data_IF_208819404343
#
_entry.id   IF_208819404343
#
_cell.length_a   1.000
_cell.length_b   1.000
_cell.length_c   1.000
_cell.angle_alpha   90.00
_cell.angle_beta   90.00
_cell.angle_gamma   90.00
#
_symmetry.space_group_name_H-M   'P 1'
#
loop_
_entity.id
_entity.type
_entity.pdbx_description
1 polymer ?
#
# COMPACT_ATOMS: atom_id res chain seq x y z
N UNK A 1 4.42 1.36 -33.87
CA UNK A 1 2.67 1.55 -34.18
C UNK A 1 2.56 1.24 -32.68
N UNK A 2 2.25 2.80 -31.63
CA UNK A 2 1.60 2.66 -30.67
C UNK A 2 0.47 2.62 -30.18
N UNK A 3 -0.44 1.07 -29.88
CA UNK A 3 -1.75 0.89 -29.77
C UNK A 3 -1.53 1.57 -28.51
N UNK A 4 -2.80 2.77 -28.73
CA UNK A 4 -3.51 3.63 -27.64
C UNK A 4 -4.26 3.10 -27.07
N UNK A 5 -4.21 1.98 -26.05
CA UNK A 5 -5.14 1.19 -25.13
C UNK A 5 -5.56 2.49 -23.64
N UNK A 6 -6.83 2.26 -24.67
CA UNK A 6 -8.23 3.35 -23.84
C UNK A 6 -8.96 4.51 -23.62
N UNK A 7 -9.94 4.45 -24.59
CA UNK A 7 -10.56 6.02 -24.98
C UNK A 7 -10.99 6.47 -23.21
N UNK A 8 -11.69 7.83 -23.55
CA UNK A 8 -12.01 8.56 -22.18
C UNK A 8 -12.71 7.73 -20.87
N UNK A 9 -13.32 6.76 -21.57
CA UNK A 9 -14.55 6.27 -20.71
C UNK A 9 -13.66 5.37 -19.95
N UNK A 10 -12.99 4.79 -21.06
CA UNK A 10 -11.90 3.42 -20.00
C UNK A 10 -10.59 4.07 -19.07
N UNK A 11 -10.20 5.50 -19.55
CA UNK A 11 -9.56 5.94 -18.25
C UNK A 11 -10.54 6.63 -17.33
N UNK A 12 -11.40 6.99 -17.18
CA UNK A 12 -12.43 7.21 -16.23
C UNK A 12 -13.03 6.18 -15.13
N UNK A 13 -13.10 5.04 -15.63
CA UNK A 13 -13.01 3.40 -14.62
C UNK A 13 -12.22 2.87 -14.19
N UNK A 14 -10.84 3.45 -14.54
CA UNK A 14 -9.78 2.96 -13.76
C UNK A 14 -9.01 4.22 -12.85
N UNK A 15 -9.72 5.04 -12.49
CA UNK A 15 -9.64 6.29 -11.56
C UNK A 15 -10.29 6.39 -10.68
N UNK A 16 -11.27 5.71 -10.59
CA UNK A 16 -12.38 5.18 -9.34
C UNK A 16 -11.90 4.63 -8.45
N UNK A 17 -12.15 5.10 -6.89
CA UNK A 17 -11.73 4.01 -5.86
C UNK A 17 -12.85 3.02 -5.81
N UNK A 18 -11.95 2.29 -5.62
CA UNK A 18 -12.77 0.66 -5.15
C UNK A 18 -12.57 -0.32 -4.12
N UNK A 19 -13.25 -0.99 -3.39
CA UNK A 19 -13.10 -1.48 -2.40
C UNK A 19 -12.05 -2.82 -2.88
N UNK A 20 -10.99 -2.88 -2.33
CA UNK A 20 -10.31 -4.26 -3.25
C UNK A 20 -10.48 -5.49 -2.45
N UNK A 21 -11.17 -6.13 -1.92
CA UNK A 21 -11.80 -7.25 -1.49
C UNK A 21 -13.48 -7.76 -2.27
N UNK A 22 -13.88 -6.27 -3.01
CA UNK A 22 -14.66 -7.15 -3.96
C UNK A 22 -14.01 -7.61 -5.41
N UNK A 23 -12.69 -7.64 -5.73
CA UNK A 23 -11.73 -8.30 -6.66
C UNK A 23 -11.15 -9.15 -6.12
N UNK A 24 -10.23 -9.01 -5.03
CA UNK A 24 -9.54 -10.12 -4.25
C UNK A 24 -10.25 -10.52 -2.92
N UNK A 25 -11.04 -10.99 -2.90
CA UNK A 25 -11.81 -11.67 -1.88
C UNK A 25 -10.99 -12.33 -0.94
N UNK A 26 -9.51 -12.85 -0.85
CA UNK A 26 -9.16 -13.46 -0.20
C UNK A 26 -7.68 -12.76 0.15
N UNK A 27 -7.73 -11.59 -0.07
CA UNK A 27 -6.61 -10.83 0.65
C UNK A 27 -6.63 -10.12 1.94
N UNK A 28 -5.58 -10.56 2.35
CA UNK A 28 -6.12 -9.80 4.31
C UNK A 28 -6.12 -8.18 4.08
N UNK A 29 -6.47 -7.60 5.13
CA UNK A 29 -6.69 -6.79 5.25
C UNK A 29 -6.85 -5.98 6.48
N UNK A 30 -5.87 -5.61 7.07
CA UNK A 30 -5.85 -4.66 8.71
C UNK A 30 -5.03 -3.70 8.74
N UNK A 31 -6.02 -2.52 8.52
CA UNK A 31 -5.56 -0.92 8.25
C UNK A 31 -4.95 -0.70 9.60
N UNK A 32 -3.68 -1.05 9.85
CA UNK A 32 -3.17 -0.48 11.22
C UNK A 32 -3.75 1.36 11.35
N UNK A 33 -4.10 2.46 10.77
CA UNK A 33 -4.94 3.29 11.14
C UNK A 33 -6.17 3.27 11.56
N UNK A 34 -7.15 1.86 11.27
CA UNK A 34 -8.24 1.91 11.81
C UNK A 34 -8.67 1.76 13.08
N UNK A 35 -7.29 1.48 13.63
CA UNK A 35 -7.02 0.35 15.74
C UNK A 35 -6.35 1.77 16.53
N UNK A 36 -5.87 1.69 17.20
CA UNK A 36 -4.75 1.93 18.23
C UNK A 36 -3.49 1.53 17.83
N UNK A 37 -3.05 0.59 17.24
CA UNK A 37 -1.86 -0.29 16.85
C UNK A 37 -1.44 0.60 16.15
N UNK A 38 -0.85 1.45 15.97
CA UNK A 38 0.32 2.06 14.91
C UNK A 38 1.01 3.36 15.74
N UNK A 39 1.94 4.28 15.28
CA UNK A 39 2.75 5.11 15.53
C UNK A 39 1.91 6.27 16.43
N UNK A 40 0.85 6.72 15.80
CA UNK A 40 0.30 7.99 16.81
C UNK A 40 -0.50 7.47 17.89
N UNK A 41 -0.84 6.17 18.21
CA UNK A 41 -1.21 5.61 19.07
C UNK A 41 -3.24 5.71 19.47
N UNK A 42 -3.16 6.50 18.21
CA UNK A 42 -4.98 6.65 18.22
C UNK A 42 -5.19 6.25 16.71
N UNK A 43 -6.80 6.02 16.51
CA UNK A 43 -7.68 5.44 15.64
C UNK A 43 -7.69 6.88 14.40
N UNK A 44 -7.06 6.93 13.45
CA UNK A 44 -7.30 7.87 12.40
C UNK A 44 -8.46 7.61 11.40
N UNK A 45 -8.78 6.16 10.76
CA UNK A 45 -9.23 6.13 10.50
C UNK A 45 -10.55 5.69 10.78
N UNK A 46 -11.93 6.20 10.21
CA UNK A 46 -13.12 5.57 10.63
C UNK A 46 -13.66 4.64 9.76
N UNK A 47 -13.02 3.83 8.77
CA UNK A 47 -13.20 2.73 8.01
C UNK A 47 -12.29 1.55 8.31
N UNK A 48 -12.83 0.82 7.79
CA UNK A 48 -11.94 -0.91 8.03
C UNK A 48 -11.13 -1.51 6.58
N UNK A 49 -11.84 -0.50 5.79
CA UNK A 49 -11.83 -1.65 4.06
C UNK A 49 -11.00 -0.77 3.74
N UNK A 50 -10.12 -1.30 3.10
CA UNK A 50 -9.16 -1.18 1.93
C UNK A 50 -10.10 -0.47 0.55
N UNK A 51 -9.05 0.48 0.66
CA UNK A 51 -9.54 1.25 -0.63
C UNK A 51 -8.39 1.18 -2.10
N UNK A 52 -8.64 1.29 -3.49
CA UNK A 52 -7.21 1.87 -4.30
C UNK A 52 -8.43 2.06 -5.57
N UNK A 53 -7.19 2.72 -6.12
CA UNK A 53 -7.47 2.99 -7.56
C UNK A 53 -8.43 1.84 -8.47
N UNK A 54 -8.97 1.57 -9.07
CA UNK A 54 -9.61 0.20 -9.37
C UNK A 54 -8.26 -0.04 -10.90
N UNK A 55 -7.26 0.71 -11.54
CA UNK A 55 -6.08 0.20 -12.13
C UNK A 55 -5.34 -0.35 -11.17
N UNK A 56 -5.17 0.11 -10.26
CA UNK A 56 -3.92 -0.31 -8.92
C UNK A 56 -4.73 -1.59 -8.84
N UNK A 57 -5.67 -1.78 -8.30
CA UNK A 57 -6.42 -3.03 -8.39
C UNK A 57 -6.19 -4.34 -8.90
N UNK A 58 -6.26 -3.93 -10.60
CA UNK A 58 -5.68 -5.04 -11.29
C UNK A 58 -4.42 -5.40 -11.13
N UNK A 59 -3.42 -4.50 -11.08
CA UNK A 59 -2.24 -5.12 -10.99
C UNK A 59 -2.24 -5.55 -9.51
N UNK A 60 -2.23 -5.56 -8.33
CA UNK A 60 -2.57 -6.24 -7.15
C UNK A 60 -3.02 -7.58 -7.69
N UNK A 61 -4.32 -7.77 -8.31
CA UNK A 61 -4.70 -9.16 -8.85
C UNK A 61 -4.10 -10.26 -8.93
N UNK A 62 -2.93 -9.29 -10.25
CA UNK A 62 -1.78 -10.46 -10.86
C UNK A 62 -0.68 -10.55 -9.65
N UNK A 63 -0.77 -9.97 -8.63
CA UNK A 63 0.44 -10.09 -7.29
C UNK A 63 0.03 -11.23 -6.51
N UNK A 64 -1.33 -10.74 -6.69
CA UNK A 64 -2.32 -12.26 -5.20
C UNK A 64 -2.22 -13.43 -6.20
N UNK A 65 -2.34 -13.68 -7.24
CA UNK A 65 -2.43 -14.86 -8.33
C UNK A 65 -1.32 -15.78 -8.38
N UNK A 66 0.20 -15.01 -8.07
CA UNK A 66 0.87 -15.26 -8.74
C UNK A 66 1.35 -16.00 -7.09
N UNK A 67 1.20 -15.34 -5.84
CA UNK A 67 1.53 -15.57 -4.75
C UNK A 67 0.45 -16.53 -4.08
N UNK A 68 -0.41 -16.65 -4.39
CA UNK A 68 -1.11 -17.95 -4.63
C UNK A 68 -0.53 -19.60 -5.06
N UNK A 69 -0.17 -19.41 -6.13
CA UNK A 69 0.47 -20.75 -6.11
C UNK A 69 1.76 -20.57 -5.58
N UNK A 70 1.96 -20.32 -4.82
CA UNK A 70 3.30 -20.10 -3.69
C UNK A 70 2.41 -20.41 -2.28
N UNK A 71 1.39 -20.40 -1.85
CA UNK A 71 0.72 -20.82 -0.91
C UNK A 71 0.67 -19.39 0.15
N UNK A 72 0.87 -18.23 -0.66
CA UNK A 72 1.35 -16.68 0.31
C UNK A 72 -0.19 -16.20 -0.02
N UNK A 73 -0.21 -15.23 0.38
CA UNK A 73 -1.12 -14.18 0.36
C UNK A 73 -0.28 -12.51 1.17
N UNK A 74 -1.19 -11.64 0.18
CA UNK A 74 -0.78 -10.29 0.33
C UNK A 74 -1.65 -9.87 2.02
N UNK A 75 -1.17 -9.03 2.75
CA UNK A 75 -1.88 -8.65 3.91
C UNK A 75 -1.17 -6.83 3.62
N UNK A 76 -2.79 -6.25 3.45
CA UNK A 76 -2.79 -4.65 3.24
C UNK A 76 -2.56 -3.78 4.61
N UNK A 77 -1.74 -3.56 5.26
CA UNK A 77 -1.73 -2.12 6.68
C UNK A 77 -2.47 -0.58 5.83
N UNK A 78 -2.08 -0.38 5.06
CA UNK A 78 -2.43 1.02 4.48
C UNK A 78 -2.67 0.78 3.02
N UNK A 79 -3.50 1.48 2.44
CA UNK A 79 -4.25 2.22 1.09
C UNK A 79 -4.49 3.31 0.79
N UNK A 80 -5.66 3.33 0.11
CA UNK A 80 -5.87 5.33 0.56
C UNK A 80 -5.99 6.05 2.07
N UNK A 81 -5.39 6.75 1.69
CA UNK A 81 -5.23 7.18 3.07
C UNK A 81 -5.92 9.01 2.63
N UNK A 82 -6.98 8.78 3.17
CA UNK A 82 -7.57 10.77 3.47
C UNK A 82 -6.22 11.87 3.51
N UNK A 83 -6.61 12.90 2.99
CA UNK A 83 -5.99 14.02 3.16
C UNK A 83 -5.95 14.68 4.74
N UNK A 84 -6.92 14.55 5.12
CA UNK A 84 -7.06 14.65 6.77
C UNK A 84 -6.12 14.03 7.77
N UNK A 85 -6.26 11.96 7.36
CA UNK A 85 -5.03 11.73 8.51
C UNK A 85 -3.60 12.02 8.10
N UNK A 86 -3.00 12.71 6.94
CA UNK A 86 -1.72 13.45 6.74
C UNK A 86 -1.24 14.45 7.40
N UNK A 87 -2.72 15.18 7.82
CA UNK A 87 -1.70 16.46 8.56
C UNK A 87 -2.20 15.88 10.20
N UNK A 88 -2.72 15.00 10.08
CA UNK A 88 -2.57 14.38 11.48
C UNK A 88 -1.39 14.16 11.94
N UNK A 89 -1.00 13.00 11.16
CA UNK A 89 0.34 12.55 11.24
C UNK A 89 1.62 13.62 11.06
N UNK A 90 1.48 14.43 10.21
CA UNK A 90 2.59 15.52 10.53
C UNK A 90 2.17 16.63 11.68
N UNK A 91 1.46 16.61 11.98
CA UNK A 91 1.70 17.29 13.52
C UNK A 91 1.96 16.19 14.72
N UNK A 92 1.55 15.12 14.34
CA UNK A 92 2.42 13.76 15.06
C UNK A 92 4.11 13.64 15.27
N UNK A 93 4.27 13.57 14.00
CA UNK A 93 5.79 13.15 13.11
C UNK A 93 6.60 13.72 12.22
N UNK A 94 6.79 15.63 12.65
CA UNK A 94 6.77 16.66 11.40
C UNK A 94 8.33 16.07 11.08
N UNK A 95 8.41 15.16 10.30
CA UNK A 95 9.69 14.87 9.35
C UNK A 95 9.39 14.44 8.06
N UNK A 96 9.79 15.07 7.26
CA UNK A 96 10.12 14.70 5.77
C UNK A 96 10.43 13.10 5.67
N UNK A 97 11.47 12.94 6.05
CA UNK A 97 11.82 11.38 6.03
C UNK A 97 10.54 10.08 5.97
N UNK A 98 9.82 10.33 6.92
CA UNK A 98 9.08 9.55 7.36
C UNK A 98 7.68 9.70 6.65
N UNK A 99 7.26 11.27 6.88
CA UNK A 99 5.94 11.53 6.81
C UNK A 99 6.05 12.86 5.92
N UNK A 100 5.57 12.34 4.47
CA UNK A 100 5.04 13.53 3.90
C UNK A 100 4.55 14.76 3.91
N UNK A 101 4.73 16.06 3.67
CA UNK A 101 4.99 17.15 4.50
C UNK A 101 2.97 17.59 3.31
N UNK A 102 2.26 17.80 4.52
CA UNK A 102 0.75 18.10 3.39
C UNK A 102 0.80 19.33 2.99
N UNK A 103 1.62 20.26 3.17
CA UNK A 103 2.21 21.46 2.56
C UNK A 103 2.52 21.31 1.13
N UNK A 104 3.35 20.75 1.64
CA UNK A 104 4.27 20.22 0.01
C UNK A 104 3.64 19.58 -1.13
N UNK A 105 2.38 18.85 -0.79
CA UNK A 105 1.87 17.39 -1.44
C UNK A 105 1.25 16.78 -0.47
N UNK A 106 0.13 15.84 -1.42
CA UNK A 106 0.12 14.25 -0.32
C UNK A 106 0.82 13.03 -1.24
N UNK A 107 0.68 12.55 -0.19
CA UNK A 107 1.30 11.18 -0.30
C UNK A 107 0.39 10.00 -1.76
N UNK A 108 1.51 9.16 -2.30
CA UNK A 108 0.50 8.01 -3.12
C UNK A 108 -1.01 7.79 -2.44
N UNK A 109 -0.56 7.58 -1.12
CA UNK A 109 -1.88 6.69 -0.85
C UNK A 109 -3.15 7.56 -0.46
N UNK A 110 -2.93 9.01 -0.41
CA UNK A 110 -4.02 10.16 -0.90
C UNK A 110 -4.59 9.82 -2.18
N UNK A 111 -3.61 9.09 -3.06
CA UNK A 111 -4.40 9.29 -4.50
C UNK A 111 -5.22 7.98 -4.73
N UNK A 112 -5.08 7.26 -4.25
CA UNK A 112 -5.45 5.75 -3.88
C UNK A 112 -4.51 4.80 -4.59
N UNK A 113 -3.36 5.31 -4.97
CA UNK A 113 -2.38 4.55 -5.75
C UNK A 113 -1.09 3.95 -5.07
N UNK A 114 -1.16 4.23 -3.79
CA UNK A 114 0.20 3.64 -3.19
C UNK A 114 -0.68 2.51 -2.15
N UNK A 115 0.35 1.43 -1.55
CA UNK A 115 -0.06 0.24 -0.98
C UNK A 115 1.10 -0.08 -0.13
N UNK A 116 0.69 -0.39 1.78
CA UNK A 116 1.60 -0.92 2.52
C UNK A 116 1.28 -2.27 2.87
N UNK A 117 2.38 -3.29 2.56
CA UNK A 117 1.90 -4.53 2.49
C UNK A 117 3.06 -5.64 2.90
N UNK A 118 2.70 -6.33 3.67
CA UNK A 118 3.15 -7.44 4.18
C UNK A 118 3.08 -9.15 3.61
N UNK A 119 3.78 -10.30 4.00
CA UNK A 119 3.25 -11.62 3.42
C UNK A 119 3.00 -12.09 4.99
N UNK A 120 1.87 -13.05 4.27
CA UNK A 120 1.15 -13.87 5.26
C UNK A 120 0.82 -15.19 4.13
N UNK A 121 1.20 -16.72 4.99
CA UNK A 121 0.65 -17.74 4.57
C UNK A 121 -0.71 -18.11 5.01
N UNK A 122 -0.88 -19.06 4.38
CA UNK A 122 -2.24 -19.72 3.99
C UNK A 122 -3.29 -19.44 5.12
N UNK A 123 -2.74 -19.69 6.44
CA UNK A 123 -3.65 -19.36 7.60
C UNK A 123 -3.65 -18.00 8.40
N UNK A 124 -3.34 -17.19 6.94
CA UNK A 124 -3.03 -15.70 7.58
C UNK A 124 -2.44 -15.13 8.52
N UNK A 125 -1.23 -16.39 9.25
CA UNK A 125 0.06 -15.67 10.02
C UNK A 125 1.52 -15.09 8.88
N UNK A 126 1.53 -13.94 9.76
CA UNK A 126 2.82 -12.97 8.56
C UNK A 126 3.46 -14.12 9.08
N UNK A 127 4.50 -13.90 7.83
CA UNK A 127 5.86 -14.47 7.52
C UNK A 127 6.81 -13.38 8.11
N UNK A 128 8.41 -13.93 8.73
CA UNK A 128 9.28 -13.42 8.96
C UNK A 128 9.52 -12.27 7.87
N UNK A 129 9.08 -10.48 8.58
CA UNK A 129 9.53 -9.71 7.51
C UNK A 129 10.69 -8.95 7.95
N UNK A 130 10.88 -7.86 7.68
CA UNK A 130 12.77 -6.99 7.72
C UNK A 130 11.90 -6.46 9.41
N UNK A 131 11.27 -5.58 9.28
CA UNK A 131 10.96 -4.94 10.25
C UNK A 131 9.28 -5.08 10.90
N UNK A 132 9.37 -4.52 11.88
CA UNK A 132 7.44 -4.44 11.82
C UNK A 132 7.10 -3.09 10.86
N UNK A 133 5.76 -2.68 10.80
CA UNK A 133 5.05 -1.64 10.23
C UNK A 133 5.36 -0.08 11.07
N UNK A 134 5.74 0.67 10.16
CA UNK A 134 6.33 2.34 10.50
C UNK A 134 7.54 1.73 11.98
N UNK A 135 8.71 1.00 11.04
CA UNK A 135 9.80 1.08 12.22
C UNK A 135 10.70 2.24 11.60
N UNK A 136 10.92 3.31 12.55
CA UNK A 136 11.37 4.58 11.89
C UNK A 136 13.37 4.34 12.96
N UNK A 137 13.26 3.37 12.99
CA UNK A 137 14.73 2.84 13.68
C UNK A 137 15.84 2.91 11.98
N UNK A 138 15.26 3.34 10.93
CA UNK A 138 16.17 2.97 9.64
C UNK A 138 16.50 1.84 9.31
N UNK A 139 16.06 0.87 9.82
CA UNK A 139 16.49 -0.72 9.58
C UNK A 139 14.93 -1.46 8.29
N UNK A 140 13.86 -0.22 7.90
CA UNK A 140 13.09 -0.24 6.84
C UNK A 140 13.58 -0.23 5.89
N UNK A 141 14.66 0.09 5.37
CA UNK A 141 15.25 1.16 4.37
C UNK A 141 15.69 -0.30 3.78
N UNK A 142 15.11 -0.27 2.46
CA UNK A 142 15.53 -1.55 1.13
C UNK A 142 17.21 -2.36 1.47
N UNK A 143 17.20 -3.84 1.46
CA UNK A 143 18.76 -3.91 1.45
C UNK A 143 19.45 -3.29 2.53
N UNK A 144 18.99 -3.20 3.57
CA UNK A 144 19.69 -2.85 4.99
C UNK A 144 20.42 -4.24 5.66
N UNK A 145 21.57 -4.45 5.54
CA UNK A 145 22.40 -5.65 5.70
C UNK A 145 22.48 -6.32 6.98
N UNK A 146 21.33 -5.89 8.07
CA UNK A 146 20.83 -6.28 9.10
C UNK A 146 19.78 -7.47 9.21
N UNK A 147 19.22 -7.60 7.94
CA UNK A 147 17.87 -8.54 8.16
C UNK A 147 18.58 -9.45 8.14
N UNK A 148 17.53 -10.53 8.28
CA UNK A 148 18.22 -11.57 8.60
C UNK A 148 17.72 -12.77 7.31
N UNK A 149 18.29 -13.60 6.87
CA UNK A 149 18.52 -14.15 5.69
C UNK A 149 16.32 -14.63 4.91
N UNK A 150 16.07 -14.76 6.29
CA UNK A 150 14.91 -15.26 5.85
C UNK A 150 14.06 -13.84 5.24
N UNK A 151 14.05 -13.10 6.67
CA UNK A 151 13.27 -11.67 6.16
C UNK A 151 13.59 -11.03 4.73
N UNK A 152 15.17 -11.25 4.37
CA UNK A 152 15.51 -10.59 3.13
C UNK A 152 14.84 -11.46 1.92
N UNK A 153 14.51 -12.95 1.89
CA UNK A 153 13.97 -13.71 1.08
C UNK A 153 12.31 -13.86 0.75
N UNK A 154 11.90 -13.23 2.29
CA UNK A 154 10.64 -13.54 1.60
C UNK A 154 10.14 -11.63 1.52
N UNK A 155 11.11 -10.79 2.08
CA UNK A 155 10.91 -9.49 1.14
C UNK A 155 10.94 -9.43 -0.46
N UNK A 156 12.33 -10.01 -0.86
CA UNK A 156 12.17 -10.13 -2.36
C UNK A 156 11.09 -10.67 -3.17
N UNK A 157 10.82 -11.69 -2.66
CA UNK A 157 9.32 -12.48 -3.07
C UNK A 157 8.02 -11.26 -3.68
N UNK A 158 8.03 -10.53 -2.25
CA UNK A 158 6.72 -9.37 -2.30
C UNK A 158 7.18 -8.24 -3.39
N UNK A 159 8.73 -8.02 -3.35
CA UNK A 159 9.01 -6.81 -4.40
C UNK A 159 9.19 -7.26 -5.99
N UNK A 160 10.20 -8.29 -6.12
CA UNK A 160 9.67 -9.01 -7.62
C UNK A 160 8.66 -9.22 -8.37
N UNK A 161 7.67 -9.45 -7.25
CA UNK A 161 5.98 -9.71 -8.08
C UNK A 161 5.51 -8.19 -7.86
N UNK A 162 5.32 -7.52 -7.24
CA UNK A 162 4.86 -5.88 -7.36
C UNK A 162 5.86 -5.04 -8.28
N UNK A 163 6.83 -5.17 -8.68
CA UNK A 163 7.59 -4.53 -9.73
C UNK A 163 7.36 -5.02 -10.60
N UNK A 164 7.21 -6.36 -11.12
CA UNK A 164 7.28 -7.08 -12.17
C UNK A 164 5.39 -7.16 -12.57
N UNK A 165 4.55 -6.59 -12.23
CA UNK A 165 3.36 -6.29 -11.96
C UNK A 165 2.82 -4.73 -11.73
N UNK A 166 3.68 -3.53 -12.33
CA UNK A 166 3.52 -2.12 -12.41
C UNK A 166 3.49 -1.14 -11.23
N UNK A 167 4.25 -1.70 -10.14
CA UNK A 167 4.52 -0.88 -8.81
C UNK A 167 6.11 -0.98 -8.96
N UNK A 168 6.11 0.94 -8.00
CA UNK A 168 7.90 1.38 -7.76
C UNK A 168 7.34 0.82 -6.02
N UNK A 169 8.87 0.22 -5.89
CA UNK A 169 8.89 -0.10 -4.31
C UNK A 169 9.89 1.30 -3.96
N UNK A 170 9.80 1.69 -3.18
CA UNK A 170 10.17 2.95 -2.13
C UNK A 170 11.14 2.35 -1.31
N UNK A 171 12.52 3.12 -1.65
CA UNK A 171 13.53 3.16 -1.03
C UNK A 171 13.61 2.99 0.57
N UNK A 172 12.87 3.76 1.12
CA UNK A 172 12.51 4.15 2.59
C UNK A 172 12.22 3.09 3.24
N UNK A 173 11.46 2.10 2.96
CA UNK A 173 10.34 1.38 3.55
C UNK A 173 10.11 -0.03 2.84
N UNK A 174 10.59 -1.39 3.29
CA UNK A 174 9.98 -2.06 2.29
C UNK A 174 8.95 -2.78 2.13
N UNK A 175 7.67 -2.35 2.79
CA UNK A 175 6.27 -2.48 2.43
C UNK A 175 5.52 -1.86 1.86
N UNK A 176 6.47 -0.25 1.07
CA UNK A 176 5.75 0.69 0.83
C UNK A 176 6.08 0.27 -1.25
N UNK A 177 4.58 0.46 -1.45
CA UNK A 177 4.74 0.43 -3.17
C UNK A 177 3.75 1.43 -3.40
N UNK A 178 3.91 2.32 -5.02
CA UNK A 178 3.46 3.24 -5.44
C UNK A 178 3.07 2.32 -7.00
N UNK A 179 1.84 2.65 -7.51
CA UNK A 179 1.39 2.56 -8.72
C UNK A 179 2.13 3.58 -10.06
N UNK A 180 3.21 2.67 -10.98
CA UNK A 180 3.12 3.64 -12.26
C UNK A 180 2.39 4.42 -12.71
N UNK A 181 1.07 4.24 -12.74
CA UNK A 181 0.27 4.92 -13.41
C UNK A 181 -0.03 6.18 -12.17
N UNK A 182 -0.32 7.74 -12.63
CA UNK A 182 -0.23 8.67 -12.08
C UNK A 182 -2.21 8.86 -11.77
N UNK A 183 -2.45 9.42 -10.51
CA UNK A 183 -3.76 9.57 -10.38
C UNK A 183 -3.63 11.01 -9.26
N UNK A 184 -5.18 11.40 -9.42
CA UNK A 184 -5.18 12.72 -8.71
C UNK A 184 -5.68 12.81 -7.48
N UNK A 185 -5.47 13.29 -6.25
CA UNK A 185 -5.87 13.46 -4.82
C UNK A 185 -6.98 12.76 -5.21
N UNK A 186 -7.52 12.11 -4.34
CA UNK A 186 -9.07 11.36 -3.73
C UNK A 186 -9.87 12.44 -3.05
N UNK A 187 -10.82 12.97 -3.19
CA UNK A 187 -11.57 13.90 -2.37
C UNK A 187 -12.13 13.08 -1.06
N UNK A 188 -12.16 13.62 0.13
CA UNK A 188 -12.79 12.35 0.99
C UNK A 188 -13.96 12.23 1.24
N UNK A 189 -15.26 12.98 0.42
CA UNK A 189 -16.41 13.26 0.22
C UNK A 189 -16.78 12.04 -0.62
N UNK A 190 -15.81 11.92 -1.89
CA UNK A 190 -15.87 10.66 -2.43
C UNK A 190 -15.85 9.49 -2.11
N UNK A 191 -15.16 8.87 -0.78
CA UNK A 191 -15.18 7.35 -0.56
C UNK A 191 -15.95 6.86 0.25
N UNK A 192 -16.61 8.34 0.92
CA UNK A 192 -18.07 7.66 2.33
C UNK A 192 -19.25 7.72 1.10
N UNK A 193 -19.56 7.58 0.18
CA UNK A 193 -20.60 7.46 -0.49
C UNK A 193 -20.90 5.83 -1.06
#
# INVERSE_FOLDING_TARGET
MRVAFGGPLFRKKMEHLVKVKDYIPDIRVDLKYASEDNFTGHKIYDFTEAYLRYGTVQKLMKVQEALRKQGLSLKIWDAYRPPSAQFVFWEICPDDTYIANPIKGFSPHSRGGAVDITLVDRTGKELEMPTEYDDFSGKAVRDYPGWTPQAAANQRIVEQLMVDNGFVAYEGEWWHYVDTDKYEVVEEAEVLK
#
